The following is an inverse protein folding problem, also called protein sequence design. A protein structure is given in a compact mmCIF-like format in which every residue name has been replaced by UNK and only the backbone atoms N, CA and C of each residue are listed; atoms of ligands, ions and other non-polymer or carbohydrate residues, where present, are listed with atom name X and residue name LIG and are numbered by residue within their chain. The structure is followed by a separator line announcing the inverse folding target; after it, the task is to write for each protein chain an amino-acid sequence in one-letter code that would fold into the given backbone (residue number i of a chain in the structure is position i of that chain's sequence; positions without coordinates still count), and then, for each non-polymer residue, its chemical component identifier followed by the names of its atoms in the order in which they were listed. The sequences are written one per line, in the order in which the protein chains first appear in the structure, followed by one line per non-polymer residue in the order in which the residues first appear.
data_IF_329359699219
#
_entry.id   IF_329359699219
#
_cell.length_a   1.000
_cell.length_b   1.000
_cell.length_c   1.000
_cell.angle_alpha   90.00
_cell.angle_beta   90.00
_cell.angle_gamma   90.00
#
_symmetry.space_group_name_H-M   'P 1'
#
loop_
_entity.id
_entity.type
_entity.pdbx_description
1 polymer ?
#
# COMPACT_ATOMS: atom_id res chain seq x y z
N UNK A 1 17.04 12.49 -24.67
CA UNK A 1 16.97 10.88 -24.56
C UNK A 1 15.31 10.50 -23.98
N UNK A 2 15.49 11.43 -23.15
CA UNK A 2 14.20 11.02 -22.20
C UNK A 2 12.74 11.25 -22.86
N UNK A 3 12.55 12.53 -23.50
CA UNK A 3 11.35 13.08 -23.33
C UNK A 3 10.65 12.28 -24.48
N UNK A 4 11.48 11.56 -25.28
CA UNK A 4 10.89 10.58 -26.99
C UNK A 4 10.53 9.48 -26.07
N UNK A 5 11.03 8.58 -24.55
CA UNK A 5 10.94 7.61 -23.98
C UNK A 5 9.50 7.43 -23.50
N UNK A 6 9.46 8.81 -23.01
CA UNK A 6 8.14 9.19 -21.84
C UNK A 6 6.64 9.28 -23.27
N UNK A 7 6.96 9.45 -23.96
CA UNK A 7 6.00 10.08 -25.31
C UNK A 7 6.07 8.63 -25.92
N UNK A 8 7.12 7.75 -26.08
CA UNK A 8 6.38 6.39 -26.46
C UNK A 8 5.95 5.61 -25.34
N UNK A 9 5.97 5.46 -24.09
CA UNK A 9 5.38 4.87 -22.88
C UNK A 9 3.99 5.80 -22.48
N UNK A 10 3.58 6.77 -22.71
CA UNK A 10 2.59 7.58 -22.67
C UNK A 10 1.60 6.94 -24.11
N UNK A 11 2.33 6.77 -25.31
CA UNK A 11 1.52 6.37 -26.67
C UNK A 11 0.91 4.87 -25.95
N UNK A 12 2.04 3.93 -25.80
CA UNK A 12 1.72 2.76 -25.45
C UNK A 12 0.19 2.62 -24.08
N UNK A 13 0.26 3.45 -23.27
CA UNK A 13 -0.39 3.50 -22.26
C UNK A 13 -1.91 3.67 -23.27
N UNK A 14 -2.03 5.01 -23.55
CA UNK A 14 -3.14 5.51 -24.52
C UNK A 14 -4.13 4.52 -25.22
N UNK A 15 -2.79 3.69 -26.01
CA UNK A 15 -3.28 2.38 -27.31
C UNK A 15 -4.15 1.82 -26.35
N UNK A 16 -3.51 0.84 -25.47
CA UNK A 16 -3.85 -0.15 -24.90
C UNK A 16 -4.72 0.36 -23.63
N UNK A 17 -5.51 1.47 -23.45
CA UNK A 17 -6.88 1.91 -23.13
C UNK A 17 -7.74 2.14 -24.25
N UNK A 18 -7.45 2.42 -25.52
CA UNK A 18 -8.08 2.54 -26.65
C UNK A 18 -8.58 0.92 -26.88
N UNK A 19 -7.15 0.04 -27.18
CA UNK A 19 -7.67 -1.34 -27.24
C UNK A 19 -8.96 -2.03 -26.48
N UNK A 20 -8.70 -1.77 -24.85
CA UNK A 20 -9.23 -1.63 -23.86
C UNK A 20 -10.94 -1.93 -23.62
N UNK A 21 -11.20 -0.49 -24.28
CA UNK A 21 -12.57 0.25 -24.08
C UNK A 21 -13.09 0.10 -25.53
N UNK A 22 -12.41 0.22 -26.51
CA UNK A 22 -13.27 0.32 -28.04
C UNK A 22 -14.53 -0.64 -27.94
N UNK A 23 -14.01 -1.54 -27.30
CA UNK A 23 -15.93 -2.92 -27.28
C UNK A 23 -16.77 -2.37 -26.66
N UNK A 24 -16.95 -1.69 -25.85
CA UNK A 24 -17.36 -1.83 -24.45
C UNK A 24 -17.81 -0.17 -25.43
N UNK A 25 -17.72 0.70 -25.99
CA UNK A 25 -17.96 1.86 -27.11
C UNK A 25 -18.55 1.32 -28.30
N UNK A 26 -18.50 0.35 -28.51
CA UNK A 26 -18.71 0.04 -29.96
C UNK A 26 -20.33 -0.60 -29.66
N UNK A 27 -20.24 -1.56 -28.96
CA UNK A 27 -21.30 -2.32 -28.89
C UNK A 27 -21.64 -2.19 -27.29
N UNK A 28 -22.02 -0.80 -26.63
CA UNK A 28 -22.80 -0.64 -26.22
C UNK A 28 -24.34 -1.39 -26.20
N UNK A 29 -24.95 -1.79 -24.93
CA UNK A 29 -26.07 -2.27 -24.69
C UNK A 29 -27.36 -1.28 -26.09
N UNK A 30 -28.29 -1.97 -26.30
CA UNK A 30 -29.00 -1.12 -27.14
C UNK A 30 -29.77 0.20 -26.70
N UNK A 31 -29.88 0.37 -25.66
CA UNK A 31 -30.67 1.41 -24.99
C UNK A 31 -29.67 3.25 -25.04
N UNK A 32 -28.64 2.65 -25.23
CA UNK A 32 -27.15 3.80 -25.50
C UNK A 32 -26.36 4.18 -26.72
N UNK A 33 -27.01 2.82 -27.49
CA UNK A 33 -26.92 3.12 -29.44
C UNK A 33 -27.06 4.27 -29.32
N UNK A 34 -27.85 5.25 -29.68
CA UNK A 34 -28.03 6.53 -30.10
C UNK A 34 -27.50 7.30 -29.49
N UNK A 35 -26.64 7.05 -28.35
CA UNK A 35 -25.47 8.55 -27.58
C UNK A 35 -24.41 8.22 -28.40
N UNK A 36 -23.53 9.46 -28.63
CA UNK A 36 -22.62 9.77 -29.38
C UNK A 36 -21.42 8.94 -29.06
N UNK A 37 -20.13 8.55 -29.26
CA UNK A 37 -19.02 7.89 -28.57
C UNK A 37 -18.63 8.61 -27.69
N UNK A 38 -18.73 9.66 -27.22
CA UNK A 38 -17.85 10.29 -26.11
C UNK A 38 -18.79 9.97 -24.88
N UNK A 39 -20.14 9.94 -25.25
CA UNK A 39 -20.82 9.86 -23.76
C UNK A 39 -20.88 8.44 -23.75
N UNK A 40 -20.90 7.53 -25.01
CA UNK A 40 -20.41 5.86 -23.86
C UNK A 40 -19.37 5.92 -23.49
N UNK A 41 -18.33 6.55 -23.95
CA UNK A 41 -17.04 6.40 -23.02
C UNK A 41 -17.11 7.10 -21.60
N UNK A 42 -18.04 7.98 -21.13
CA UNK A 42 -18.26 8.84 -20.25
C UNK A 42 -19.15 8.01 -19.47
N UNK A 43 -20.06 7.14 -19.80
CA UNK A 43 -20.74 6.15 -19.23
C UNK A 43 -19.95 4.92 -18.92
N UNK A 44 -19.35 4.32 -19.50
CA UNK A 44 -17.91 3.62 -19.04
C UNK A 44 -17.25 4.14 -18.23
N UNK A 45 -16.64 5.37 -18.29
CA UNK A 45 -16.00 6.09 -17.15
C UNK A 45 -16.35 6.10 -15.75
N UNK A 46 -17.43 6.71 -16.03
CA UNK A 46 -18.35 6.50 -14.74
C UNK A 46 -19.35 5.66 -13.69
N UNK A 47 -18.70 4.14 -14.72
CA UNK A 47 -19.39 2.85 -14.02
C UNK A 47 -17.84 2.45 -13.33
N UNK A 48 -16.99 2.74 -14.06
CA UNK A 48 -15.31 2.15 -13.32
C UNK A 48 -14.78 2.88 -12.15
N UNK A 49 -15.04 4.25 -12.36
CA UNK A 49 -15.20 5.37 -11.36
C UNK A 49 -15.91 5.99 -11.00
N UNK A 50 -17.16 5.53 -9.73
CA UNK A 50 -18.12 5.41 -9.56
C UNK A 50 -18.17 6.78 -8.42
N UNK A 51 -17.88 8.04 -9.21
CA UNK A 51 -17.56 9.67 -8.23
C UNK A 51 -18.51 10.06 -8.05
N UNK A 52 -19.91 9.47 -8.17
CA UNK A 52 -21.27 9.99 -6.66
C UNK A 52 -21.09 9.03 -5.80
N UNK A 53 -19.92 7.96 -5.36
CA UNK A 53 -19.73 7.62 -4.10
C UNK A 53 -19.42 8.35 -2.88
N UNK A 54 -19.72 8.55 -1.60
CA UNK A 54 -18.76 9.22 -0.95
C UNK A 54 -16.97 8.91 -0.98
N UNK A 55 -16.21 9.69 -0.19
CA UNK A 55 -14.93 9.62 0.05
C UNK A 55 -15.22 8.37 1.53
N UNK A 56 -16.36 8.34 2.34
CA UNK A 56 -16.41 7.83 3.61
C UNK A 56 -17.38 6.43 3.31
N UNK A 57 -16.89 6.19 2.35
CA UNK A 57 -17.87 4.61 2.20
C UNK A 57 -17.01 3.80 2.80
N UNK A 58 -17.69 2.86 3.45
CA UNK A 58 -16.79 1.40 3.58
C UNK A 58 -15.80 1.97 5.35
N UNK A 59 -15.38 0.88 5.87
CA UNK A 59 -14.25 1.14 6.82
C UNK A 59 -13.00 0.67 6.61
N UNK A 60 -12.42 1.11 5.78
CA UNK A 60 -11.14 1.53 5.14
C UNK A 60 -9.79 1.45 6.00
N UNK A 61 -8.91 1.16 6.09
CA UNK A 61 -7.64 1.38 7.07
C UNK A 61 -7.37 2.23 6.15
N UNK A 62 -7.62 3.69 5.98
CA UNK A 62 -7.02 4.94 5.10
C UNK A 62 -7.36 6.03 5.81
N UNK A 63 -6.72 7.26 5.52
CA UNK A 63 -6.72 8.12 6.43
C UNK A 63 -7.96 8.90 6.17
N UNK A 64 -9.05 8.56 5.42
CA UNK A 64 -10.10 9.20 5.82
C UNK A 64 -10.95 8.69 6.41
N UNK A 65 -11.47 7.43 6.56
CA UNK A 65 -12.37 6.34 8.01
C UNK A 65 -11.71 7.01 9.03
N UNK A 66 -10.06 7.01 9.01
CA UNK A 66 -9.56 7.06 10.89
C UNK A 66 -9.79 8.08 11.08
N UNK A 67 -9.74 9.37 9.98
CA UNK A 67 -9.84 11.08 10.42
C UNK A 67 -11.47 11.02 10.55
N UNK A 68 -12.67 10.27 9.75
CA UNK A 68 -14.18 10.59 10.29
C UNK A 68 -14.61 10.32 11.54
N UNK A 69 -13.62 9.12 12.59
CA UNK A 69 -13.56 9.23 13.55
C UNK A 69 -14.00 10.29 14.81
N UNK A 70 -14.67 10.19 15.72
CA UNK A 70 -14.77 11.22 17.04
C UNK A 70 -13.37 11.48 17.29
N UNK A 71 -12.02 12.39 17.65
CA UNK A 71 -13.13 14.07 17.26
C UNK A 71 -13.17 14.75 16.40
N UNK A 72 -12.76 14.15 15.16
CA UNK A 72 -12.31 14.66 13.50
C UNK A 72 -13.56 15.11 12.92
N UNK A 73 -14.11 14.17 12.87
CA UNK A 73 -15.51 13.67 11.94
C UNK A 73 -15.21 14.92 10.54
N UNK A 74 -14.14 14.33 9.95
CA UNK A 74 -13.85 15.37 8.49
C UNK A 74 -15.14 15.43 7.65
N UNK A 75 -16.04 13.98 7.34
CA UNK A 75 -17.26 14.05 6.85
C UNK A 75 -17.70 15.70 6.88
N UNK A 76 -17.98 15.86 7.69
CA UNK A 76 -18.86 17.41 8.36
C UNK A 76 -17.79 18.74 7.99
N UNK A 77 -16.66 18.51 7.83
CA UNK A 77 -15.83 20.04 7.76
C UNK A 77 -15.69 20.01 5.92
N UNK A 78 -15.79 18.79 5.16
CA UNK A 78 -14.96 18.46 3.93
C UNK A 78 -16.60 18.37 2.58
N UNK A 79 -16.51 19.69 2.13
CA UNK A 79 -17.93 19.67 1.05
C UNK A 79 -17.53 18.62 0.00
N UNK A 80 -18.71 17.94 -0.03
CA UNK A 80 -18.96 16.69 -0.95
C UNK A 80 -18.08 17.63 -2.50
N UNK A 81 -18.55 17.89 -2.91
CA UNK A 81 -17.63 18.58 -4.10
C UNK A 81 -16.35 18.68 -4.11
N UNK A 82 -15.83 18.53 -2.82
CA UNK A 82 -14.52 19.20 -2.49
C UNK A 82 -13.74 18.13 -2.12
N UNK A 83 -14.03 16.88 -1.89
CA UNK A 83 -13.80 15.25 -1.51
C UNK A 83 -13.02 15.21 -2.30
N UNK A 84 -13.17 14.92 -3.69
CA UNK A 84 -12.16 14.35 -5.10
C UNK A 84 -10.63 14.96 -5.22
N UNK A 85 -11.17 16.22 -5.05
CA UNK A 85 -9.85 17.56 -5.27
C UNK A 85 -8.80 17.12 -3.51
N UNK A 86 -9.23 17.60 -2.56
CA UNK A 86 -9.08 17.00 -1.20
C UNK A 86 -8.06 15.20 -1.51
N UNK A 87 -8.86 14.55 -1.75
CA UNK A 87 -7.80 13.56 -1.54
C UNK A 87 -6.97 13.56 -3.05
N UNK A 88 -7.38 14.01 -4.30
CA UNK A 88 -6.47 13.86 -5.18
C UNK A 88 -4.82 14.67 -4.37
N UNK A 89 -5.06 16.05 -3.94
CA UNK A 89 -4.03 16.84 -3.51
C UNK A 89 -2.92 16.09 -2.59
N UNK A 90 -4.26 15.33 -1.31
CA UNK A 90 -3.24 14.57 -0.58
C UNK A 90 -2.75 13.62 -1.06
N UNK A 91 -2.71 12.81 -1.83
CA UNK A 91 -2.29 11.44 -2.58
C UNK A 91 -1.22 11.78 -3.38
N UNK A 92 -1.10 13.22 -4.39
CA UNK A 92 0.21 13.85 -4.88
C UNK A 92 0.97 14.33 -3.67
N UNK A 93 0.34 14.59 -3.00
CA UNK A 93 1.50 15.04 -2.42
C UNK A 93 2.46 14.29 -1.20
N UNK A 94 1.90 12.84 -0.65
CA UNK A 94 2.36 11.55 -0.39
C UNK A 94 2.89 11.00 -0.97
N UNK A 95 2.75 10.76 -2.60
CA UNK A 95 3.43 10.65 -3.89
C UNK A 95 4.91 10.92 -4.12
N UNK A 96 4.83 12.54 -4.10
CA UNK A 96 6.11 13.31 -4.56
C UNK A 96 7.01 12.74 -3.74
N UNK A 97 7.44 12.77 -2.73
CA UNK A 97 9.51 12.51 -2.11
C UNK A 97 9.03 10.83 -3.41
N UNK A 98 8.59 10.37 -3.22
CA UNK A 98 8.32 8.79 -4.34
C UNK A 98 9.26 9.11 -5.68
N UNK A 99 8.32 9.89 -6.34
CA UNK A 99 8.68 10.12 -7.61
C UNK A 99 9.47 10.86 -7.72
N UNK A 100 9.85 12.30 -7.02
CA UNK A 100 11.26 12.61 -6.85
C UNK A 100 12.84 12.09 -7.04
N UNK A 101 12.57 11.09 -5.84
CA UNK A 101 13.44 10.24 -6.17
C UNK A 101 14.13 9.24 -7.03
N UNK A 102 12.72 8.78 -7.53
CA UNK A 102 12.96 7.87 -9.27
C UNK A 102 13.45 8.93 -10.46
N UNK A 103 12.36 10.28 -10.45
CA UNK A 103 12.98 10.91 -10.97
C UNK A 103 14.36 11.12 -11.81
N UNK A 104 14.91 11.90 -9.99
CA UNK A 104 16.70 12.23 -9.87
C UNK A 104 17.39 11.02 -10.09
N UNK A 105 16.79 9.65 -9.87
CA UNK A 105 18.18 8.57 -10.37
C UNK A 105 17.86 8.14 -11.76
N UNK A 106 16.32 8.49 -12.43
CA UNK A 106 16.38 8.60 -13.75
C UNK A 106 17.41 8.84 -14.55
N UNK A 107 17.70 10.68 -13.67
CA UNK A 107 19.06 11.00 -14.75
C UNK A 107 20.37 10.80 -14.22
N UNK A 108 21.05 9.87 -13.78
CA UNK A 108 22.11 9.04 -13.13
C UNK A 108 21.94 7.80 -14.15
N UNK A 109 22.90 7.65 -15.11
CA UNK A 109 23.05 6.31 -15.67
C UNK A 109 24.27 5.42 -14.47
N UNK A 110 23.64 3.83 -14.66
CA UNK A 110 24.02 2.85 -13.68
C UNK A 110 25.50 2.83 -14.42
N UNK A 111 26.22 2.91 -13.92
CA UNK A 111 28.36 3.07 -14.11
C UNK A 111 28.62 1.25 -13.76
N UNK A 112 27.73 0.18 -13.06
CA UNK A 112 28.36 -0.93 -12.80
C UNK A 112 26.85 -1.91 -12.38
N UNK A 113 27.36 -3.31 -12.27
CA UNK A 113 25.70 -4.07 -11.97
C UNK A 113 25.14 -3.64 -10.68
N UNK A 114 26.24 -3.13 -9.67
CA UNK A 114 26.02 -2.80 -8.44
C UNK A 114 25.00 -1.48 -8.55
N UNK A 115 25.49 -0.50 -8.93
CA UNK A 115 24.47 0.48 -9.51
C UNK A 115 23.23 0.22 -10.10
N UNK A 116 22.52 -0.75 -10.78
CA UNK A 116 21.89 -1.40 -11.11
C UNK A 116 21.05 -1.62 -10.06
N UNK A 117 21.43 -2.85 -9.51
CA UNK A 117 21.03 -3.73 -8.33
C UNK A 117 20.18 -2.61 -7.29
N UNK A 118 20.84 -1.49 -7.05
CA UNK A 118 20.57 -0.37 -6.71
C UNK A 118 19.54 0.94 -7.15
N UNK A 119 19.67 0.74 -8.16
CA UNK A 119 18.51 1.26 -8.92
C UNK A 119 16.75 0.55 -8.64
N UNK A 120 16.53 -1.37 -9.38
CA UNK A 120 15.62 -1.74 -8.70
C UNK A 120 15.24 -1.78 -7.25
N UNK A 121 15.88 -2.08 -6.38
CA UNK A 121 15.77 -1.53 -4.82
C UNK A 121 14.79 -0.19 -5.20
N UNK A 122 15.47 0.67 -5.43
CA UNK A 122 14.82 2.40 -5.35
C UNK A 122 13.14 2.26 -5.70
N UNK A 123 13.59 1.82 -6.76
CA UNK A 123 12.16 1.31 -7.55
C UNK A 123 11.48 1.03 -7.39
N UNK A 124 11.57 -0.49 -6.21
CA UNK A 124 10.68 -1.29 -5.70
C UNK A 124 10.36 -0.45 -4.53
N UNK A 125 10.70 0.39 -3.68
CA UNK A 125 10.45 0.63 -2.57
C UNK A 125 10.34 1.76 -2.91
N UNK A 126 10.18 2.91 -4.41
CA UNK A 126 9.11 4.27 -4.67
C UNK A 126 7.92 3.57 -4.95
N UNK A 127 7.68 2.35 -5.59
CA UNK A 127 6.43 1.88 -5.88
C UNK A 127 5.70 1.14 -4.76
N UNK A 128 6.39 0.50 -4.13
CA UNK A 128 5.65 0.38 -2.84
C UNK A 128 5.26 1.50 -1.82
N UNK A 129 5.99 2.89 -1.37
CA UNK A 129 5.59 4.24 -1.12
C UNK A 129 4.38 5.07 -1.94
N UNK A 130 4.44 4.90 -3.35
CA UNK A 130 3.11 5.37 -4.46
C UNK A 130 2.23 4.95 -4.00
N UNK A 131 2.15 3.28 -4.19
CA UNK A 131 0.95 2.59 -4.22
C UNK A 131 0.32 2.43 -2.01
N UNK A 132 1.31 2.79 -1.21
CA UNK A 132 0.73 2.71 -0.13
C UNK A 132 0.08 4.15 -0.08
N UNK A 133 0.88 5.21 -0.64
CA UNK A 133 0.04 6.83 -0.69
C UNK A 133 -1.34 6.89 -1.29
N UNK A 134 -1.46 5.90 -2.55
CA UNK A 134 -2.65 6.17 -2.87
C UNK A 134 -3.58 5.57 -1.96
N UNK A 135 -3.31 3.42 -1.74
CA UNK A 135 -4.14 3.34 -0.83
C UNK A 135 -4.47 4.10 0.49
N UNK A 136 -3.95 4.76 1.40
CA UNK A 136 -3.96 5.64 2.32
C UNK A 136 -4.66 6.97 2.01
N UNK A 137 -4.86 7.99 0.89
CA UNK A 137 -5.43 9.08 0.75
C UNK A 137 -6.18 8.91 -1.11
N UNK A 138 -6.00 8.25 -1.41
CA UNK A 138 -7.13 7.85 -2.67
C UNK A 138 -8.28 8.27 -2.62
N UNK A 139 -9.15 8.79 -3.41
CA UNK A 139 -10.60 8.67 -3.83
C UNK A 139 -11.07 6.89 -4.16
N UNK A 140 -11.97 6.61 -2.75
CA UNK A 140 -12.80 5.87 -3.34
C UNK A 140 -11.74 4.35 -3.10
N UNK A 141 -11.36 3.97 -2.04
CA UNK A 141 -10.12 2.95 -1.76
C UNK A 141 -10.61 1.92 -1.10
N UNK A 142 -10.40 0.88 -2.08
CA UNK A 142 -11.09 -0.65 -1.43
C UNK A 142 -10.03 -1.52 -0.06
N UNK A 143 -11.04 -1.99 0.51
CA UNK A 143 -9.89 -2.43 1.24
C UNK A 143 -9.15 -3.60 1.22
N UNK A 144 -9.02 -4.71 -0.36
CA UNK A 144 -8.32 -5.34 -1.08
C UNK A 144 -7.57 -4.55 -1.69
N UNK A 145 -7.42 -3.58 -1.49
CA UNK A 145 -6.12 -2.28 -2.85
C UNK A 145 -4.94 -2.59 -1.84
N UNK A 146 -5.12 -2.90 -0.27
CA UNK A 146 -3.67 -2.95 0.34
C UNK A 146 -2.51 -3.87 -0.34
N UNK A 147 -3.24 -5.00 -1.15
CA UNK A 147 -2.47 -6.16 -1.64
C UNK A 147 -1.55 -5.07 -3.11
N UNK A 148 -1.66 -4.19 -3.78
CA UNK A 148 -0.98 -3.25 -4.13
C UNK A 148 0.28 -2.90 -3.77
N UNK A 149 0.36 -2.34 -2.38
CA UNK A 149 1.82 -2.20 -2.23
C UNK A 149 2.35 -3.63 -1.48
N UNK A 150 1.45 -4.49 -1.58
CA UNK A 150 2.27 -5.25 -0.87
C UNK A 150 3.14 -6.12 -1.90
N UNK A 151 2.33 -6.57 -3.38
CA UNK A 151 3.18 -6.70 -4.13
C UNK A 151 4.43 -6.06 -4.45
N UNK A 152 5.01 -4.92 -4.88
CA UNK A 152 6.47 -4.70 -5.04
C UNK A 152 7.32 -4.72 -3.82
N UNK A 153 6.68 -4.55 -2.92
CA UNK A 153 6.71 -4.43 -1.59
C UNK A 153 7.49 -6.17 -1.59
N UNK A 154 6.92 -7.46 -1.51
CA UNK A 154 7.58 -8.98 -1.98
C UNK A 154 8.41 -9.34 -2.18
N UNK A 155 9.00 -8.53 -3.48
CA UNK A 155 9.96 -8.23 -4.04
C UNK A 155 11.27 -7.97 -3.08
N UNK A 156 11.34 -7.22 -2.23
CA UNK A 156 12.33 -6.93 -1.60
C UNK A 156 12.48 -7.80 -0.35
N UNK A 157 12.17 -8.88 -0.03
CA UNK A 157 11.98 -10.14 0.70
C UNK A 157 13.91 -10.02 1.20
N UNK A 158 14.66 -10.15 -0.07
CA UNK A 158 16.03 -10.31 0.02
C UNK A 158 16.91 -9.47 1.24
N UNK A 159 15.98 -8.18 1.19
CA UNK A 159 16.85 -6.62 1.85
C UNK A 159 16.35 -6.64 2.80
N UNK A 160 14.83 -6.81 3.24
CA UNK A 160 14.63 -7.03 4.78
C UNK A 160 13.38 -7.64 5.00
N UNK A 161 14.09 -9.40 4.79
CA UNK A 161 12.75 -10.02 5.34
C UNK A 161 11.48 -9.91 6.10
N UNK A 162 12.12 -9.66 8.02
CA UNK A 162 11.42 -9.01 9.07
C UNK A 162 10.25 -8.17 8.68
N UNK A 163 10.88 -7.08 8.25
CA UNK A 163 9.72 -6.00 7.75
C UNK A 163 8.86 -6.22 7.07
N UNK A 164 9.15 -6.68 5.94
CA UNK A 164 8.19 -7.89 4.74
C UNK A 164 7.06 -8.84 5.47
N UNK A 165 7.31 -9.63 5.98
CA UNK A 165 7.01 -10.43 7.17
C UNK A 165 5.46 -9.58 7.58
N UNK A 166 6.54 -8.63 8.82
CA UNK A 166 5.21 -7.75 9.65
C UNK A 166 4.90 -7.46 8.85
N UNK A 167 4.68 -6.53 7.36
CA UNK A 167 3.95 -5.89 6.69
C UNK A 167 2.74 -6.52 6.12
N UNK A 168 3.51 -7.61 5.50
CA UNK A 168 2.73 -8.72 5.53
C UNK A 168 1.36 -9.28 6.15
N UNK A 169 2.22 -9.43 7.51
CA UNK A 169 0.96 -9.69 8.47
C UNK A 169 -0.13 -8.44 8.67
N UNK A 170 0.23 -7.44 8.85
CA UNK A 170 -0.70 -6.17 8.63
C UNK A 170 -1.44 -5.84 7.65
N UNK A 171 -1.10 -6.05 6.68
CA UNK A 171 -1.99 -6.15 5.48
C UNK A 171 -2.99 -7.90 5.26
N UNK A 172 -2.94 -8.68 6.00
CA UNK A 172 -3.91 -9.47 5.52
C UNK A 172 -4.48 -9.55 7.22
N UNK A 173 -3.81 -9.40 8.17
CA UNK A 173 -4.91 -8.69 9.49
C UNK A 173 -5.84 -7.63 9.35
N UNK A 174 -5.49 -6.49 8.37
CA UNK A 174 -6.25 -5.24 8.06
C UNK A 174 -7.75 -5.72 7.33
N UNK A 175 -7.94 -7.09 6.83
CA UNK A 175 -8.53 -7.53 5.64
C UNK A 175 -9.28 -8.20 6.73
N UNK A 176 -9.16 -7.79 8.18
CA UNK A 176 -10.67 -8.83 8.96
C UNK A 176 -11.69 -8.53 9.25
N UNK A 177 -12.32 -7.72 9.09
CA UNK A 177 -13.56 -6.77 9.15
C UNK A 177 -14.63 -7.14 8.05
N UNK A 178 -14.11 -7.17 6.79
CA UNK A 178 -13.96 -7.88 5.32
C UNK A 178 -14.72 -9.35 5.41
N UNK A 179 -13.32 -9.75 5.67
CA UNK A 179 -13.63 -11.49 5.59
C UNK A 179 -14.35 -11.91 6.73
N UNK A 180 -14.83 -11.22 7.73
CA UNK A 180 -16.05 -11.65 8.59
C UNK A 180 -17.47 -11.68 8.02
N UNK A 181 -17.05 -10.44 6.72
CA UNK A 181 -18.32 -9.99 6.03
C UNK A 181 -18.59 -11.30 5.25
N UNK A 182 -17.86 -11.83 4.58
CA UNK A 182 -17.63 -12.78 3.57
C UNK A 182 -17.48 -14.24 4.25
N UNK A 183 -17.36 -14.39 5.80
CA UNK A 183 -17.36 -15.83 6.23
C UNK A 183 -16.35 -16.69 5.67
N UNK A 184 -15.16 -15.83 5.62
CA UNK A 184 -14.43 -16.25 5.51
C UNK A 184 -12.95 -16.44 6.36
N UNK A 185 -13.76 -16.36 8.14
CA UNK A 185 -12.62 -16.66 9.26
C UNK A 185 -11.69 -17.61 9.16
N UNK A 186 -12.42 -18.72 8.80
CA UNK A 186 -11.66 -20.10 9.03
C UNK A 186 -10.58 -20.13 8.18
N UNK A 187 -10.74 -19.70 7.02
CA UNK A 187 -9.96 -19.43 5.90
C UNK A 187 -8.68 -18.48 6.30
N UNK A 188 -9.01 -17.32 7.11
CA UNK A 188 -7.73 -16.51 7.26
C UNK A 188 -7.40 -17.33 8.13
N UNK A 189 -7.84 -17.40 9.04
CA UNK A 189 -7.34 -18.56 10.56
C UNK A 189 -5.82 -19.45 10.10
N UNK A 190 -6.48 -20.39 9.05
CA UNK A 190 -5.50 -21.12 8.20
C UNK A 190 -4.09 -20.80 7.83
N UNK A 191 -4.62 -19.42 6.88
CA UNK A 191 -3.78 -18.57 5.83
C UNK A 191 -2.75 -17.91 6.65
N UNK A 192 -3.28 -17.28 8.13
CA UNK A 192 -2.47 -16.94 8.84
C UNK A 192 -1.43 -17.85 9.86
N UNK A 193 -2.07 -18.96 10.44
CA UNK A 193 -1.35 -20.08 11.14
C UNK A 193 0.11 -20.92 10.41
N UNK A 194 -0.94 -21.18 8.91
CA UNK A 194 0.62 -21.58 7.98
C UNK A 194 1.49 -20.32 7.97
N UNK A 195 1.33 -19.02 7.76
CA UNK A 195 2.09 -18.35 7.13
C UNK A 195 2.84 -18.18 8.27
N UNK A 196 2.41 -17.69 9.56
CA UNK A 196 3.17 -18.02 10.84
C UNK A 196 4.65 -18.53 10.94
N UNK A 197 3.61 -20.06 11.04
CA UNK A 197 4.85 -20.83 11.32
C UNK A 197 6.07 -21.15 10.16
N UNK A 198 5.59 -20.43 8.88
CA UNK A 198 6.63 -20.82 7.95
C UNK A 198 7.79 -20.30 8.34
N UNK A 199 7.44 -18.86 8.81
CA UNK A 199 8.41 -17.40 9.20
C UNK A 199 9.02 -18.37 10.73
N UNK A 200 8.45 -18.73 11.23
CA UNK A 200 8.85 -19.02 12.60
C UNK A 200 10.07 -19.91 12.42
N UNK A 201 9.63 -21.52 11.17
CA UNK A 201 10.70 -22.24 10.58
C UNK A 201 11.93 -21.47 10.42
N UNK A 202 11.66 -20.36 9.24
CA UNK A 202 12.85 -19.50 8.79
C UNK A 202 13.41 -19.03 9.90
N UNK A 203 13.18 -18.23 11.21
CA UNK A 203 13.65 -17.83 12.27
C UNK A 203 14.41 -18.74 12.49
N UNK A 204 14.12 -20.18 13.01
CA UNK A 204 14.76 -21.07 13.85
C UNK A 204 16.24 -21.32 13.06
N UNK A 205 15.84 -21.37 12.15
CA UNK A 205 17.48 -21.96 11.03
C UNK A 205 17.89 -20.83 10.43
N UNK A 206 17.62 -19.18 11.34
CA UNK A 206 19.31 -18.25 11.01
C UNK A 206 19.96 -18.47 12.06
N UNK A 207 20.96 -17.66 12.31
CA UNK A 207 21.63 -17.39 13.43
C UNK A 207 20.86 -15.70 14.04
N UNK A 208 20.86 -15.83 15.38
CA UNK A 208 20.22 -14.94 16.27
C UNK A 208 20.45 -13.46 15.25
N UNK A 209 21.69 -12.84 15.09
CA UNK A 209 22.50 -11.85 14.45
C UNK A 209 21.91 -11.18 13.42
N UNK A 210 21.30 -12.20 12.73
CA UNK A 210 20.27 -11.53 10.84
C UNK A 210 18.82 -11.74 11.51
N UNK A 211 18.53 -12.43 12.14
CA UNK A 211 17.06 -12.55 11.94
C UNK A 211 16.27 -10.76 12.83
N UNK A 212 16.90 -10.28 13.44
CA UNK A 212 16.78 -9.02 14.08
C UNK A 212 16.85 -8.15 13.44
N UNK A 213 16.93 -8.14 12.15
CA UNK A 213 17.55 -7.26 11.08
C UNK A 213 16.01 -6.28 10.67
N UNK A 214 15.47 -5.53 11.04
CA UNK A 214 14.19 -5.05 10.70
C UNK A 214 14.11 -3.39 10.18
N UNK A 215 15.36 -2.80 11.00
CA UNK A 215 16.08 -1.46 10.13
C UNK A 215 18.09 -1.27 10.08
N UNK A 216 18.45 -1.73 9.35
CA UNK A 216 19.66 -0.77 9.52
C UNK A 216 19.92 -0.12 10.25
N UNK A 217 20.32 -0.05 11.07
CA UNK A 217 21.12 0.52 11.92
C UNK A 217 20.73 2.22 12.36
N UNK A 218 19.82 3.53 11.76
CA UNK A 218 19.45 4.57 11.82
C UNK A 218 18.18 4.92 12.81
N UNK A 219 17.28 3.74 12.25
CA UNK A 219 16.15 3.69 12.88
C UNK A 219 15.85 2.46 14.09
N UNK A 220 16.79 2.24 14.62
CA UNK A 220 16.29 1.30 15.70
C UNK A 220 15.54 1.56 16.91
N UNK A 221 15.27 2.73 17.67
CA UNK A 221 14.26 2.97 18.18
C UNK A 221 12.55 2.78 17.55
N UNK A 222 12.53 2.50 16.40
CA UNK A 222 11.28 2.50 15.55
C UNK A 222 10.73 0.76 15.46
N UNK A 223 12.68 -0.49 16.22
CA UNK A 223 11.84 -1.60 15.53
C UNK A 223 11.17 -1.69 17.01
N UNK A 224 10.56 -1.14 18.19
CA UNK A 224 10.01 -1.70 19.11
C UNK A 224 8.20 -1.27 18.28
N UNK A 225 7.79 -0.46 17.31
CA UNK A 225 6.96 -0.55 16.78
C UNK A 225 5.81 -1.92 16.07
N UNK A 226 6.74 -2.43 15.42
CA UNK A 226 6.00 -3.92 14.69
C UNK A 226 6.02 -4.71 15.87
N UNK A 227 7.09 -4.58 17.00
CA UNK A 227 6.48 -5.65 18.21
C UNK A 227 5.53 -5.60 18.44
N UNK A 228 5.13 -4.48 19.27
CA UNK A 228 3.91 -3.93 19.61
C UNK A 228 3.06 -4.01 18.70
N UNK A 229 2.63 -3.91 17.30
CA UNK A 229 1.49 -4.23 17.00
C UNK A 229 1.14 -5.68 16.54
N UNK A 230 2.09 -6.81 16.68
CA UNK A 230 1.80 -7.63 16.85
C UNK A 230 0.84 -8.11 18.05
N UNK A 231 1.54 -7.66 19.34
CA UNK A 231 0.89 -7.40 20.30
C UNK A 231 -0.77 -7.44 20.51
N UNK A 232 -0.27 -5.74 20.22
CA UNK A 232 -2.11 -4.85 19.54
C UNK A 232 -3.16 -5.86 18.63
N UNK A 233 -2.60 -6.15 17.52
CA UNK A 233 -3.34 -6.98 16.78
C UNK A 233 -3.79 -8.43 17.43
N UNK A 234 -3.14 -9.48 18.12
CA UNK A 234 -3.70 -10.26 18.79
C UNK A 234 -4.97 -9.63 19.65
N UNK A 235 -3.97 -8.50 20.29
CA UNK A 235 -5.27 -7.95 21.23
C UNK A 235 -6.64 -7.56 21.26
N UNK A 236 -6.61 -7.02 19.59
CA UNK A 236 -7.79 -6.63 19.10
C UNK A 236 -8.88 -7.75 18.85
N UNK A 237 -8.02 -9.02 18.21
CA UNK A 237 -9.08 -9.77 17.69
C UNK A 237 -9.67 -11.39 18.94
N UNK A 238 -8.82 -10.62 20.36
CA UNK A 238 -9.14 -11.39 21.79
C UNK A 238 -10.08 -10.64 21.65
N UNK A 239 -10.26 -9.20 22.00
CA UNK A 239 -11.11 -8.04 22.63
C UNK A 239 -12.07 -8.82 22.06
N UNK A 240 -12.65 -8.68 20.57
CA UNK A 240 -13.50 -9.04 19.92
C UNK A 240 -13.64 -10.38 19.87
N UNK A 241 -13.65 -10.87 20.49
CA UNK A 241 -14.14 -12.37 20.61
C UNK A 241 -14.73 -12.58 21.77
N UNK A 242 -14.23 -11.90 22.97
CA UNK A 242 -14.55 -12.13 24.36
C UNK A 242 -15.91 -10.78 24.56
N UNK A 243 -15.56 -9.75 23.98
CA UNK A 243 -16.37 -8.49 24.26
C UNK A 243 -17.14 -7.87 23.42
N UNK A 244 -18.52 -8.11 23.81
CA UNK A 244 -19.65 -8.10 22.46
C UNK A 244 -19.84 -6.07 22.60
N UNK A 245 -19.55 -5.57 21.11
CA UNK A 245 -19.14 -4.40 21.49
C UNK A 245 -20.76 -3.61 21.94
N UNK A 246 -20.85 -2.61 22.22
CA UNK A 246 -21.71 -1.80 23.22
C UNK A 246 -23.10 -1.06 22.31
N UNK A 247 -23.81 -1.70 22.45
CA UNK A 247 -24.89 -0.88 21.84
C UNK A 247 -25.04 0.35 21.19
N UNK A 248 -24.60 1.43 22.08
CA UNK A 248 -24.24 2.85 22.19
C UNK A 248 -23.30 2.96 20.72
N UNK A 249 -22.32 1.81 20.69
CA UNK A 249 -21.40 2.04 19.58
C UNK A 249 -21.22 0.52 19.07
N UNK A 250 -22.36 0.30 17.99
CA UNK A 250 -22.19 -1.38 16.95
C UNK A 250 -21.26 -1.52 16.18
N UNK A 251 -20.33 -0.38 15.84
CA UNK A 251 -19.27 -0.26 14.79
C UNK A 251 -17.77 -0.26 15.39
N UNK A 252 -17.95 -0.13 17.13
CA UNK A 252 -16.64 -0.29 17.24
C UNK A 252 -15.30 -0.64 17.11
N UNK A 253 -15.72 -1.99 16.85
CA UNK A 253 -14.46 -2.79 16.47
C UNK A 253 -13.76 -2.35 15.28
N UNK A 254 -14.71 -2.73 14.23
CA UNK A 254 -14.66 -2.27 12.62
C UNK A 254 -13.54 -0.80 12.34
N UNK A 255 -14.36 0.10 13.50
CA UNK A 255 -13.02 1.36 13.87
C UNK A 255 -11.96 1.59 14.04
N UNK A 256 -11.92 0.45 15.48
CA UNK A 256 -10.69 0.14 16.23
C UNK A 256 -9.88 -0.78 15.01
N UNK A 257 -10.04 -1.48 13.99
CA UNK A 257 -9.34 -1.87 13.04
C UNK A 257 -8.66 -0.58 12.11
N UNK A 258 -9.94 0.01 11.25
CA UNK A 258 -9.65 1.07 10.69
C UNK A 258 -8.46 1.54 10.88
N UNK A 259 -8.95 2.67 12.21
CA UNK A 259 -8.13 3.19 12.76
C UNK A 259 -6.46 2.81 12.95
N UNK A 260 -6.43 1.49 13.78
CA UNK A 260 -5.13 0.67 14.02
C UNK A 260 -4.85 0.59 12.50
N UNK A 261 -5.29 -0.16 11.65
CA UNK A 261 -4.67 -0.02 9.96
C UNK A 261 -4.49 0.69 9.70
N UNK A 262 -4.51 2.08 9.76
CA UNK A 262 -4.68 3.29 9.01
C UNK A 262 -2.84 3.53 9.98
N UNK A 263 -2.84 3.35 10.75
CA UNK A 263 -1.73 3.58 11.71
C UNK A 263 -0.34 3.23 11.12
N UNK A 264 -0.62 2.00 11.13
CA UNK A 264 0.35 0.96 10.74
C UNK A 264 0.83 0.91 9.70
N UNK A 265 -0.07 1.37 8.24
CA UNK A 265 0.09 1.49 7.24
C UNK A 265 1.17 3.02 6.88
N UNK A 266 0.17 3.75 7.65
CA UNK A 266 1.29 5.49 7.83
C UNK A 266 2.68 5.51 8.36
N UNK A 267 2.90 4.02 9.53
CA UNK A 267 4.01 4.01 10.13
C UNK A 267 4.90 3.12 8.89
N UNK A 268 3.92 2.23 7.68
CA UNK A 268 4.67 1.46 6.68
C UNK A 268 4.94 2.16 5.68
N UNK A 269 4.34 3.62 5.15
CA UNK A 269 4.37 4.24 4.14
C UNK A 269 5.79 5.32 4.81
N UNK A 270 5.56 5.63 5.75
CA UNK A 270 6.88 6.44 6.78
C UNK A 270 8.37 5.50 6.47
N UNK A 271 8.72 4.48 7.29
CA UNK A 271 9.57 3.72 6.43
C UNK A 271 9.73 3.41 5.22
N UNK A 272 9.00 2.89 4.54
CA UNK A 272 9.69 2.98 2.89
C UNK A 272 10.14 4.00 2.05
N UNK A 273 9.24 5.16 2.80
CA UNK A 273 9.62 6.23 2.19
C UNK A 273 11.46 6.81 2.90
N UNK A 274 11.50 6.66 4.32
CA UNK A 274 12.64 7.26 4.74
C UNK A 274 13.91 6.08 3.96
N UNK A 275 13.51 4.96 4.02
CA UNK A 275 14.37 4.03 3.50
C UNK A 275 15.05 4.31 1.88
N UNK A 276 14.06 4.59 1.19
CA UNK A 276 13.87 5.12 0.16
C UNK A 276 15.03 6.11 -0.67
N UNK A 277 14.85 7.57 0.87
CA UNK A 277 16.21 8.29 0.55
C UNK A 277 17.53 8.11 1.76
N UNK A 278 17.49 7.15 2.25
CA UNK A 278 18.37 6.94 3.30
C UNK A 278 18.84 5.79 2.73
N UNK A 279 18.69 4.97 2.03
CA UNK A 279 19.25 3.10 1.03
C UNK A 279 20.19 3.89 0.64
N UNK A 280 21.03 4.51 0.33
CA UNK A 280 22.49 4.54 -0.16
C UNK A 280 23.82 3.74 0.40
N UNK A 281 23.28 2.89 1.62
CA UNK A 281 23.95 1.82 2.48
C UNK A 281 23.42 0.58 2.38
N UNK A 282 22.44 0.11 1.37
CA UNK A 282 22.00 -0.85 1.62
C UNK A 282 22.67 -1.88 0.17
N UNK A 283 23.57 -1.86 -0.39
CA UNK A 283 24.08 -2.56 -1.55
C UNK A 283 25.50 -3.06 -0.06
N UNK A 284 25.76 -3.86 0.35
CA UNK A 284 26.85 -4.11 0.99
C UNK A 284 28.16 -3.70 0.42
N UNK A 285 28.79 -2.68 0.21
CA UNK A 285 30.36 -2.32 0.18
C UNK A 285 31.14 -3.82 0.37
N UNK A 286 31.09 -4.88 -0.43
CA UNK A 286 31.87 -6.07 -0.89
C UNK A 286 33.13 -4.89 -0.53
N UNK A 287 34.05 -4.63 0.34
CA UNK A 287 35.22 -4.41 0.56
C UNK A 287 35.67 -5.69 0.46
N UNK A 288 36.34 -5.45 -1.30
CA UNK A 288 37.31 -6.43 -1.32
C UNK A 288 38.76 -5.91 -0.54
N UNK A 289 39.02 -6.87 0.41
CA UNK A 289 40.41 -7.37 0.93
C UNK A 289 41.03 -7.24 -0.10
N UNK A 290 41.29 -6.40 -1.08
CA UNK A 290 42.88 -6.52 -1.29
C UNK A 290 43.84 -6.83 -0.32
N UNK A 291 44.09 -8.78 -0.20
CA UNK A 291 45.15 -9.18 -0.32
C UNK A 291 46.24 -8.38 -0.35
N UNK A 292 46.93 -7.58 -0.11
CA UNK A 292 48.30 -7.01 -0.79
C UNK A 292 48.99 -8.59 -0.10
N UNK A 293 49.64 -9.04 -1.35
CA UNK A 293 50.52 -10.24 -1.52
C UNK A 293 51.71 -9.42 -1.94
#
# INVERSE_FOLDING_TARGET
LFMPRIAWLGGIVLFTFYVLWEPFVKYAPSDNMTLPPLQRLEHVVRRIFPLQRGLFEGKVANLWCALNTSPFNIRNRVAINAQPLVALVVTCTLMAPSCYKVFCLGLSEPSSMDGTKRHWVVLLLAATSCALSFFLASFQVHEKSILLPLAPCTLLFWQDPAYIEWFSFVCVWSLWPLLQVDRLQVAYCCIITIFASLVWFRRIGMSETKALQIFSGKLSLLRAIPNLSYIGMICLHVTQALIPAPERLPDLYEVLWSVTGCGLFLFAWFVTTFELFFSSSLVPSQRIKEKAD
#
